data_IF_660250207079
#
_entry.id   IF_660250207079
#
_cell.length_a   1.000
_cell.length_b   1.000
_cell.length_c   1.000
_cell.angle_alpha   90.00
_cell.angle_beta   90.00
_cell.angle_gamma   90.00
#
_symmetry.space_group_name_H-M   'P 1'
#
loop_
_entity.id
_entity.type
_entity.pdbx_description
1 polymer ?
#
# COMPACT_ATOMS: atom_id res chain seq x y z
N UNK A 1 31.50 1.27 35.73
CA UNK A 1 30.23 1.10 34.86
C UNK A 1 28.82 0.83 35.45
N UNK A 2 27.99 1.30 35.47
CA UNK A 2 26.84 1.02 36.47
C UNK A 2 26.35 -0.04 35.23
N UNK A 3 25.71 -0.82 35.52
CA UNK A 3 24.91 -2.39 34.69
C UNK A 3 23.64 -1.09 34.12
N UNK A 4 23.48 -1.68 32.71
CA UNK A 4 22.13 -1.14 32.32
C UNK A 4 20.99 -1.92 32.54
N UNK A 5 19.51 -1.62 32.53
CA UNK A 5 18.57 -2.13 32.76
C UNK A 5 17.46 -1.51 31.86
N UNK A 6 16.64 -2.56 31.29
CA UNK A 6 15.59 -1.96 30.42
C UNK A 6 14.05 -2.28 30.87
N UNK A 7 13.34 -1.63 30.75
CA UNK A 7 12.06 -1.91 30.84
C UNK A 7 11.15 -1.76 30.07
N UNK A 8 9.68 -1.93 29.62
CA UNK A 8 8.91 -1.86 28.00
C UNK A 8 7.41 -1.16 28.80
N UNK A 9 6.91 -0.32 28.24
CA UNK A 9 5.67 -0.21 28.79
C UNK A 9 4.39 -0.09 27.50
N UNK A 10 3.79 -1.13 27.69
CA UNK A 10 2.72 -1.33 26.12
C UNK A 10 1.55 -0.85 26.79
N UNK A 11 1.62 0.28 25.81
CA UNK A 11 -0.20 0.84 25.97
C UNK A 11 -1.06 0.30 24.60
N UNK A 12 -2.35 -0.39 25.40
CA UNK A 12 -3.32 -0.73 24.45
C UNK A 12 -4.01 0.45 23.70
N UNK A 13 -4.03 -0.71 22.22
CA UNK A 13 -4.87 0.08 21.07
C UNK A 13 -5.79 0.90 20.86
N UNK A 14 -5.78 2.14 20.57
CA UNK A 14 -6.98 3.27 19.89
C UNK A 14 -8.04 2.88 19.41
N UNK A 15 -8.83 3.01 19.52
CA UNK A 15 -10.17 2.41 18.38
C UNK A 15 -10.21 3.55 17.39
N UNK A 16 -10.26 3.30 16.23
CA UNK A 16 -10.23 4.56 15.15
C UNK A 16 -11.68 4.93 14.67
N UNK A 17 -11.91 6.19 14.60
CA UNK A 17 -13.22 7.02 14.52
C UNK A 17 -13.93 6.24 13.65
N UNK A 18 -13.34 6.03 12.05
CA UNK A 18 -13.72 6.19 10.98
C UNK A 18 -14.92 4.66 11.01
N UNK A 19 -15.67 4.83 9.43
CA UNK A 19 -16.77 4.12 10.22
C UNK A 19 -16.48 2.17 9.44
N UNK A 20 -15.38 2.17 8.77
CA UNK A 20 -14.37 0.72 8.57
C UNK A 20 -14.49 -0.05 9.59
N UNK A 21 -15.26 -1.12 9.40
CA UNK A 21 -15.08 -2.71 10.27
C UNK A 21 -14.22 -3.17 9.81
N UNK A 22 -13.63 -4.11 10.72
CA UNK A 22 -14.03 -5.63 10.09
C UNK A 22 -14.93 -6.33 9.38
N UNK A 23 -14.10 -7.84 8.77
CA UNK A 23 -15.43 -8.30 8.24
C UNK A 23 -16.64 -9.17 9.02
N UNK A 24 -16.21 -8.89 10.63
CA UNK A 24 -17.34 -9.03 11.98
C UNK A 24 -17.90 -8.50 11.99
N UNK A 25 -17.84 -6.68 11.90
CA UNK A 25 -18.81 -5.72 12.06
C UNK A 25 -18.09 -5.39 13.21
N UNK A 26 -17.03 -5.97 13.51
CA UNK A 26 -16.28 -4.87 14.82
C UNK A 26 -15.46 -3.98 13.97
N UNK A 27 -15.19 -2.94 15.54
CA UNK A 27 -14.31 -1.69 15.17
C UNK A 27 -12.48 -2.37 14.73
N UNK A 28 -11.91 -1.22 13.97
CA UNK A 28 -10.58 -1.49 13.71
C UNK A 28 -10.08 -0.23 15.08
N UNK A 29 -9.01 -0.94 15.34
CA UNK A 29 -8.05 -0.29 17.00
C UNK A 29 -6.99 -0.42 16.03
N UNK A 30 -6.25 0.87 17.07
CA UNK A 30 -4.66 0.30 16.43
C UNK A 30 -3.95 -0.57 16.82
N UNK A 31 -2.64 -0.87 16.70
CA UNK A 31 -1.85 -1.55 16.92
C UNK A 31 -1.82 -1.29 18.62
N UNK A 32 -1.22 -1.97 19.61
CA UNK A 32 -0.79 -1.64 20.94
C UNK A 32 1.04 -1.13 20.57
N UNK A 33 0.60 -0.12 21.34
CA UNK A 33 2.14 0.34 21.11
C UNK A 33 3.46 0.41 22.54
N UNK A 34 4.26 -0.05 21.83
CA UNK A 34 5.43 -0.46 22.74
C UNK A 34 6.36 0.95 23.19
N UNK A 35 6.61 1.83 24.42
CA UNK A 35 7.60 2.43 24.62
C UNK A 35 8.80 1.95 25.47
N UNK A 36 9.87 1.86 25.09
CA UNK A 36 11.02 1.08 26.05
C UNK A 36 11.73 2.27 26.78
N UNK A 37 12.14 1.89 28.02
CA UNK A 37 12.68 2.67 29.30
C UNK A 37 13.98 1.81 29.28
N UNK A 38 15.54 2.65 29.09
CA UNK A 38 16.79 2.07 28.92
C UNK A 38 17.53 3.33 30.23
N UNK A 39 17.58 2.38 31.36
CA UNK A 39 18.00 3.40 32.12
C UNK A 39 19.75 2.95 33.03
N UNK A 40 20.09 3.16 33.32
CA UNK A 40 21.45 3.27 34.59
C UNK A 40 20.93 3.62 35.81
N UNK A 41 21.84 3.90 36.75
CA UNK A 41 22.24 3.92 38.15
C UNK A 41 21.12 5.43 38.13
N UNK A 42 21.32 6.68 37.38
CA UNK A 42 20.14 8.40 37.83
C UNK A 42 19.68 8.23 36.10
N UNK A 43 20.37 7.96 34.79
CA UNK A 43 20.15 8.48 33.75
C UNK A 43 18.68 7.25 32.99
N UNK A 44 18.27 8.33 32.11
CA UNK A 44 17.41 7.35 31.37
C UNK A 44 17.22 7.18 29.60
N UNK A 45 16.90 6.80 28.87
CA UNK A 45 16.84 6.78 27.47
C UNK A 45 15.57 6.53 27.48
N UNK A 46 14.61 7.20 26.54
CA UNK A 46 13.02 6.24 26.23
C UNK A 46 13.35 6.55 24.99
N UNK A 47 12.43 4.99 24.27
CA UNK A 47 12.52 4.85 22.74
C UNK A 47 10.70 4.97 22.36
N UNK A 48 11.02 5.44 21.11
CA UNK A 48 9.03 5.21 20.97
C UNK A 48 8.23 5.35 21.19
N UNK A 49 8.34 6.95 21.75
CA UNK A 49 7.18 7.72 22.96
C UNK A 49 5.47 7.64 22.09
N UNK A 50 4.43 7.47 22.76
CA UNK A 50 3.25 6.77 21.86
C UNK A 50 2.55 8.83 21.36
N UNK A 51 1.45 8.06 21.00
CA UNK A 51 0.97 9.05 20.31
C UNK A 51 -0.31 9.96 20.49
N UNK A 52 -1.09 9.45 21.58
CA UNK A 52 -2.35 10.11 22.05
C UNK A 52 -1.95 10.54 23.41
N UNK A 53 -2.63 11.84 24.10
CA UNK A 53 -2.43 12.44 25.20
C UNK A 53 -2.68 11.57 26.29
N UNK A 54 -3.48 10.60 26.72
CA UNK A 54 -3.65 9.54 27.84
C UNK A 54 -2.05 8.91 27.53
N UNK A 55 -1.86 8.23 26.51
CA UNK A 55 -0.73 7.43 26.25
C UNK A 55 0.70 8.28 26.60
N UNK A 56 0.68 9.17 26.16
CA UNK A 56 1.54 10.40 26.24
C UNK A 56 2.11 10.59 28.13
N UNK A 57 0.78 11.00 28.66
CA UNK A 57 0.78 11.42 30.37
C UNK A 57 1.17 10.06 31.08
N UNK A 58 0.74 8.74 30.47
CA UNK A 58 1.08 7.54 31.09
C UNK A 58 2.38 7.03 30.90
N UNK A 59 2.93 7.36 29.71
CA UNK A 59 4.67 7.25 29.60
C UNK A 59 4.97 8.24 30.61
N UNK A 60 4.75 9.63 30.68
CA UNK A 60 5.48 10.55 31.15
C UNK A 60 5.49 10.07 33.17
N UNK A 61 4.44 9.22 33.45
CA UNK A 61 3.73 9.07 34.91
C UNK A 61 4.71 7.84 35.17
N UNK A 62 5.27 7.13 34.21
CA UNK A 62 5.84 5.85 34.34
C UNK A 62 7.46 6.38 34.55
N UNK A 63 7.74 7.32 33.29
CA UNK A 63 8.93 8.04 33.26
C UNK A 63 9.42 8.14 35.25
N UNK A 64 8.46 9.76 35.53
CA UNK A 64 9.01 10.32 37.07
C UNK A 64 8.92 8.92 37.81
N UNK A 65 7.58 7.49 37.98
CA UNK A 65 7.99 6.51 38.80
C UNK A 65 9.28 5.63 38.77
N UNK A 66 10.14 5.63 37.94
CA UNK A 66 11.35 5.05 37.52
C UNK A 66 12.30 6.02 38.60
N UNK A 67 12.21 7.43 38.77
CA UNK A 67 13.15 8.51 39.44
C UNK A 67 13.99 8.45 38.90
N UNK A 68 14.14 7.90 37.82
CA UNK A 68 15.44 8.66 36.51
C UNK A 68 15.31 9.81 35.86
N UNK A 69 16.62 9.91 35.10
CA UNK A 69 16.70 11.56 35.05
C UNK A 69 16.60 11.15 33.08
N UNK A 70 15.43 12.00 32.79
CA UNK A 70 15.38 11.63 31.17
C UNK A 70 16.52 12.26 30.87
N UNK A 71 17.71 11.76 30.11
CA UNK A 71 18.58 12.94 29.00
C UNK A 71 18.12 12.61 27.89
N UNK A 72 17.37 11.63 27.30
CA UNK A 72 16.88 11.45 26.29
C UNK A 72 15.77 10.72 25.44
N UNK A 73 15.41 10.97 24.10
CA UNK A 73 14.08 10.20 23.39
C UNK A 73 14.75 9.89 22.11
N UNK A 74 14.90 8.57 21.95
CA UNK A 74 14.75 7.90 20.34
C UNK A 74 13.96 7.80 19.74
N UNK A 75 13.75 8.76 18.68
CA UNK A 75 12.62 7.39 17.64
C UNK A 75 13.25 6.39 16.62
N UNK A 76 12.72 5.23 16.86
CA UNK A 76 13.36 4.04 15.74
C UNK A 76 13.00 4.72 14.05
N UNK A 77 11.97 5.48 13.57
CA UNK A 77 11.27 5.30 12.40
C UNK A 77 10.20 6.48 12.34
N UNK A 78 9.87 7.24 10.80
CA UNK A 78 8.91 7.65 10.63
C UNK A 78 7.39 7.91 11.04
N UNK A 79 6.99 6.99 12.05
CA UNK A 79 5.58 6.46 11.65
C UNK A 79 4.93 7.37 13.34
N UNK A 80 3.83 7.87 13.05
CA UNK A 80 3.36 8.97 13.70
C UNK A 80 3.13 8.21 15.64
N UNK A 81 3.10 6.69 15.54
CA UNK A 81 2.48 6.72 16.96
C UNK A 81 3.97 6.03 17.78
N UNK A 82 5.20 6.73 17.12
CA UNK A 82 6.17 6.19 17.59
C UNK A 82 7.12 7.64 17.88
N UNK A 83 6.49 9.10 17.65
CA UNK A 83 7.15 9.76 17.84
C UNK A 83 6.05 11.20 18.21
N UNK A 84 5.27 11.30 17.85
CA UNK A 84 4.01 11.81 18.04
C UNK A 84 3.58 12.71 19.37
N UNK A 85 4.22 12.25 20.43
CA UNK A 85 3.95 12.09 21.85
C UNK A 85 5.40 12.94 22.38
N UNK A 86 6.06 13.63 21.36
CA UNK A 86 7.45 13.41 21.98
C UNK A 86 7.65 15.03 22.07
N UNK A 87 7.19 16.01 21.92
CA UNK A 87 6.82 17.26 22.36
C UNK A 87 6.28 17.79 23.35
N UNK A 88 5.25 16.98 24.17
CA UNK A 88 4.61 17.37 25.56
C UNK A 88 5.29 16.16 26.55
N UNK A 89 6.32 15.39 26.25
CA UNK A 89 7.58 14.74 26.86
C UNK A 89 8.70 15.59 26.84
N UNK A 90 9.22 16.13 26.02
CA UNK A 90 10.19 17.66 26.27
C UNK A 90 9.90 18.39 27.04
N UNK A 91 8.64 18.58 26.95
CA UNK A 91 8.07 20.04 28.01
C UNK A 91 7.85 19.54 29.27
N UNK A 92 7.54 18.25 29.78
CA UNK A 92 7.70 17.58 31.48
C UNK A 92 8.84 17.75 31.38
N UNK A 93 10.21 17.08 30.47
CA UNK A 93 11.75 16.55 30.81
C UNK A 93 12.48 17.14 30.24
N UNK A 94 12.54 18.75 30.56
CA UNK A 94 13.58 19.49 29.45
C UNK A 94 14.68 19.38 29.75
N UNK A 95 15.52 18.48 30.30
CA UNK A 95 16.71 18.20 29.71
C UNK A 95 17.21 17.58 28.65
N UNK A 96 15.93 16.79 28.57
CA UNK A 96 16.16 15.97 27.81
C UNK A 96 16.08 16.38 26.06
N UNK A 97 16.64 15.19 25.09
CA UNK A 97 16.80 15.66 23.93
C UNK A 97 16.32 14.67 22.86
N UNK A 98 15.74 15.32 22.12
CA UNK A 98 14.86 14.25 20.63
C UNK A 98 15.88 13.51 19.43
N UNK A 99 16.37 12.59 19.29
CA UNK A 99 17.12 12.17 18.61
C UNK A 99 16.79 11.32 17.63
N UNK A 100 17.06 10.79 16.68
CA UNK A 100 16.91 10.29 15.12
C UNK A 100 17.80 10.04 14.25
N UNK A 101 17.72 9.73 13.60
CA UNK A 101 18.60 9.44 12.22
C UNK A 101 17.70 10.67 10.96
N UNK A 102 19.31 11.14 10.29
CA UNK A 102 18.26 12.37 9.43
C UNK A 102 17.43 11.36 8.47
N UNK A 103 17.37 10.52 8.18
CA UNK A 103 16.22 9.57 7.01
C UNK A 103 15.27 9.89 7.76
N UNK A 104 14.68 8.89 9.23
CA UNK A 104 14.05 9.13 10.15
C UNK A 104 13.52 10.19 10.44
N UNK A 105 14.12 11.24 10.34
CA UNK A 105 13.54 12.67 10.66
C UNK A 105 12.63 13.33 9.09
N UNK A 106 13.47 13.00 7.76
CA UNK A 106 12.83 13.24 6.96
C UNK A 106 11.73 12.76 6.86
N UNK A 107 11.92 10.96 7.03
CA UNK A 107 9.97 10.76 6.73
C UNK A 107 9.01 11.32 7.97
N UNK A 108 9.79 11.36 9.21
CA UNK A 108 8.29 12.27 10.15
C UNK A 108 8.16 13.79 9.27
N UNK A 109 9.19 14.56 8.60
CA UNK A 109 8.54 15.53 7.62
C UNK A 109 7.32 15.09 6.67
N UNK A 110 7.82 13.91 6.02
CA UNK A 110 6.58 13.80 5.56
C UNK A 110 5.54 13.21 5.66
N UNK A 111 5.37 12.34 6.43
CA UNK A 111 3.94 11.69 7.44
C UNK A 111 3.33 12.74 8.40
N UNK A 112 4.49 13.50 9.31
CA UNK A 112 3.68 14.83 9.81
C UNK A 112 3.12 15.36 9.27
N UNK A 113 3.33 16.47 7.73
CA UNK A 113 2.98 17.09 7.47
C UNK A 113 1.15 16.58 6.43
N UNK A 114 1.88 15.83 5.40
CA UNK A 114 0.70 15.39 4.46
C UNK A 114 -0.04 14.65 5.01
N UNK A 115 0.48 13.08 5.61
CA UNK A 115 -0.38 11.93 5.87
C UNK A 115 -0.77 12.40 7.42
N UNK A 116 -0.68 13.07 8.04
CA UNK A 116 -1.06 13.18 9.11
C UNK A 116 -2.70 13.99 9.41
N UNK A 117 -2.89 14.92 8.46
CA UNK A 117 -4.15 15.34 8.56
C UNK A 117 -5.23 14.08 7.71
N UNK A 118 -4.23 13.10 7.10
CA UNK A 118 -5.32 12.27 6.21
C UNK A 118 -5.97 11.25 6.80
N UNK A 119 -4.76 10.99 7.64
CA UNK A 119 -4.79 9.59 7.83
C UNK A 119 -5.45 9.83 10.06
N UNK A 120 -4.24 10.30 10.37
CA UNK A 120 -3.95 10.12 11.91
C UNK A 120 -5.21 11.19 12.42
N UNK A 121 -5.25 12.29 12.25
CA UNK A 121 -6.67 12.96 12.33
C UNK A 121 -7.76 12.75 12.31
N UNK A 122 -7.98 11.88 11.08
CA UNK A 122 -9.60 11.53 10.66
C UNK A 122 -9.74 10.22 11.70
N UNK A 123 -8.90 9.23 12.07
CA UNK A 123 -8.43 8.09 12.60
C UNK A 123 -8.96 8.57 14.08
N UNK A 124 -8.49 9.32 15.02
CA UNK A 124 -8.04 9.60 15.86
C UNK A 124 -8.55 11.36 16.31
N UNK A 125 -9.65 12.17 16.18
CA UNK A 125 -9.97 12.97 16.35
C UNK A 125 -10.30 13.19 17.68
N UNK A 126 -8.99 14.55 17.54
CA UNK A 126 -9.22 15.67 19.50
C UNK A 126 -8.00 14.52 20.35
N UNK A 127 -7.69 13.17 20.21
CA UNK A 127 -6.54 12.62 20.65
C UNK A 127 -5.02 12.69 21.02
N UNK A 128 -4.62 13.23 19.55
CA UNK A 128 -3.72 13.49 18.99
C UNK A 128 -2.79 15.08 19.43
N UNK A 129 -1.53 15.19 20.19
CA UNK A 129 -1.01 16.74 20.69
C UNK A 129 -0.63 17.05 19.04
N UNK A 130 -0.21 18.35 18.97
CA UNK A 130 0.11 18.66 18.15
C UNK A 130 1.79 18.52 18.09
N UNK A 131 2.15 17.69 16.64
CA UNK A 131 3.73 16.71 16.49
C UNK A 131 4.64 17.45 16.15
N UNK A 132 4.82 18.70 16.63
CA UNK A 132 6.21 19.52 15.71
C UNK A 132 7.30 17.99 15.64
N UNK A 133 8.02 18.61 14.88
CA UNK A 133 9.43 17.48 14.40
C UNK A 133 10.66 18.12 15.13
N UNK A 134 10.63 17.82 16.72
CA UNK A 134 11.47 18.29 17.78
C UNK A 134 12.98 17.36 17.78
N UNK A 135 13.06 16.76 16.43
CA UNK A 135 14.28 16.09 16.77
C UNK A 135 15.61 16.27 16.14
N UNK A 136 16.99 16.55 16.03
CA UNK A 136 18.02 16.40 15.24
C UNK A 136 18.99 14.99 15.34
N UNK A 137 19.43 14.97 14.86
CA UNK A 137 19.90 13.87 14.46
C UNK A 137 21.19 13.48 15.63
N UNK A 138 20.62 12.08 15.60
CA UNK A 138 22.03 10.79 16.54
C UNK A 138 23.27 11.46 16.59
N UNK A 139 23.90 11.29 17.31
CA UNK A 139 25.53 11.74 17.15
C UNK A 139 26.50 10.16 16.24
N UNK A 140 27.36 10.55 15.56
CA UNK A 140 28.30 9.24 14.70
C UNK A 140 28.35 8.83 16.11
N UNK A 141 28.36 8.50 17.41
CA UNK A 141 29.11 7.95 18.49
C UNK A 141 28.01 6.96 19.28
N UNK A 142 26.41 7.89 19.01
CA UNK A 142 25.31 7.40 19.13
C UNK A 142 25.22 7.49 20.47
N UNK A 143 24.09 7.48 21.42
CA UNK A 143 23.83 8.56 22.91
C UNK A 143 24.53 7.83 23.98
N UNK A 144 25.06 8.48 24.54
CA UNK A 144 25.58 8.14 25.99
C UNK A 144 24.72 7.88 27.28
N UNK A 145 24.78 7.16 27.59
CA UNK A 145 24.18 6.52 28.81
C UNK A 145 25.03 5.90 30.45
N UNK A 146 25.71 6.95 31.08
CA UNK A 146 26.55 6.48 32.10
C UNK A 146 27.79 5.80 31.21
N UNK A 147 27.94 5.93 30.55
CA UNK A 147 29.33 5.39 29.88
C UNK A 147 29.36 3.84 29.20
N UNK A 148 28.01 3.84 28.79
CA UNK A 148 27.67 3.09 27.73
C UNK A 148 27.41 3.80 26.35
N UNK A 149 27.76 2.62 24.98
CA UNK A 149 26.78 3.54 24.10
C UNK A 149 25.41 2.42 23.13
N UNK A 150 24.41 3.77 23.20
CA UNK A 150 23.36 3.44 22.44
C UNK A 150 23.38 3.55 21.14
N UNK A 151 23.64 3.27 20.11
CA UNK A 151 23.90 3.11 18.52
C UNK A 151 22.40 2.65 17.59
N UNK A 152 22.40 4.14 17.03
CA UNK A 152 21.25 4.12 15.87
C UNK A 152 22.24 2.65 14.79
N UNK A 153 20.56 1.98 14.28
CA UNK A 153 21.67 0.84 13.16
C UNK A 153 20.53 0.90 12.24
N UNK A 154 20.74 1.88 10.61
CA UNK A 154 20.05 1.97 9.80
C UNK A 154 19.91 0.90 8.91
N UNK A 155 18.36 -0.05 9.04
CA UNK A 155 18.15 -1.03 8.38
C UNK A 155 17.27 -0.90 7.18
N UNK A 156 16.75 0.34 6.72
CA UNK A 156 16.17 0.24 5.67
C UNK A 156 14.66 0.13 5.43
N UNK A 157 13.95 -0.05 4.68
CA UNK A 157 12.34 0.11 4.53
C UNK A 157 12.42 -1.71 5.67
N UNK A 158 10.99 -1.36 5.95
CA UNK A 158 10.19 -2.03 6.55
C UNK A 158 8.61 -2.27 6.77
N UNK A 159 8.41 -1.74 7.82
CA UNK A 159 6.75 -1.17 7.50
C UNK A 159 6.47 0.21 7.25
N UNK A 160 7.74 0.97 6.85
CA UNK A 160 8.14 2.33 6.32
C UNK A 160 9.37 2.38 6.10
N UNK A 161 10.16 3.48 5.21
CA UNK A 161 11.63 3.30 5.08
C UNK A 161 11.98 4.52 6.10
N UNK A 162 13.34 4.36 5.85
CA UNK A 162 14.20 5.24 6.60
C UNK A 162 13.68 4.04 8.33
N UNK A 163 13.99 2.89 8.64
CA UNK A 163 13.76 2.72 9.32
C UNK A 163 15.12 2.54 10.52
N UNK A 164 15.37 2.48 11.47
CA UNK A 164 16.21 2.12 12.38
C UNK A 164 16.29 1.10 13.63
N UNK A 165 17.11 0.79 14.28
CA UNK A 165 17.06 0.04 15.01
C UNK A 165 18.06 0.50 16.56
N UNK A 166 17.72 0.94 17.71
CA UNK A 166 18.64 1.46 19.00
C UNK A 166 19.06 -0.31 19.58
N UNK A 167 20.54 -0.34 19.45
CA UNK A 167 21.63 -1.30 19.87
C UNK A 167 22.08 -0.79 21.19
N UNK A 168 22.01 -2.14 22.53
CA UNK A 168 23.01 -1.25 23.11
C UNK A 168 23.60 -2.61 23.29
N UNK A 169 25.17 -2.71 23.33
CA UNK A 169 25.87 -3.93 22.78
C UNK A 169 26.55 -4.04 24.48
N UNK A 170 26.33 -3.57 25.82
CA UNK A 170 26.64 -4.02 26.88
C UNK A 170 25.24 -4.80 27.59
N UNK A 171 24.67 -4.70 27.27
CA UNK A 171 22.90 -5.54 27.63
C UNK A 171 22.44 -6.50 26.65
N UNK A 172 23.21 -6.64 25.29
CA UNK A 172 22.79 -7.64 24.52
C UNK A 172 21.38 -7.11 23.65
N UNK A 173 21.04 -5.44 24.13
CA UNK A 173 19.37 -5.61 23.64
C UNK A 173 19.57 -4.52 22.61
N UNK A 174 18.52 -4.62 21.43
CA UNK A 174 17.64 -4.27 20.49
C UNK A 174 16.58 -3.64 20.31
N UNK A 175 16.25 -1.98 20.57
CA UNK A 175 14.64 -2.09 20.23
C UNK A 175 14.54 -1.78 18.95
N UNK A 176 13.66 -2.43 18.40
CA UNK A 176 14.04 -2.78 17.12
C UNK A 176 12.45 -1.80 16.27
N UNK A 177 11.94 -1.12 16.96
CA UNK A 177 10.59 -0.63 16.48
C UNK A 177 9.89 -1.71 15.48
N UNK A 178 9.68 -1.24 14.62
CA UNK A 178 8.53 -1.54 13.69
C UNK A 178 9.19 -2.87 12.54
N UNK A 179 10.38 -2.95 12.73
CA UNK A 179 11.58 -4.12 12.33
C UNK A 179 10.87 -5.51 12.71
N UNK A 180 10.91 -5.66 13.64
CA UNK A 180 10.14 -6.87 14.42
C UNK A 180 8.57 -6.35 15.14
N UNK A 181 8.08 -7.93 15.24
CA UNK A 181 6.40 -7.69 16.32
C UNK A 181 6.55 -8.72 16.78
N UNK A 182 5.73 -8.79 17.78
CA UNK A 182 5.50 -9.95 19.08
C UNK A 182 4.30 -10.07 19.43
N UNK A 183 3.75 -11.37 18.83
CA UNK A 183 2.35 -11.57 18.63
C UNK A 183 1.32 -10.40 18.96
N UNK A 184 1.59 -9.84 17.44
CA UNK A 184 0.43 -8.74 16.95
C UNK A 184 0.85 -9.20 15.44
N UNK A 185 0.04 -8.65 14.44
CA UNK A 185 -0.24 -8.83 12.91
C UNK A 185 0.38 -7.15 12.79
N UNK A 186 1.15 -7.57 11.67
CA UNK A 186 2.18 -6.78 11.21
C UNK A 186 1.55 -5.85 10.64
N UNK A 187 1.54 -4.42 10.28
CA UNK A 187 1.33 -3.54 9.07
C UNK A 187 2.57 -3.75 7.49
N UNK A 188 1.63 -4.13 6.61
CA UNK A 188 1.95 -4.40 5.46
C UNK A 188 2.06 -3.21 4.52
N UNK A 189 0.92 -2.08 4.51
CA UNK A 189 0.61 -1.78 3.47
C UNK A 189 1.96 -1.26 2.55
N UNK A 190 2.75 -0.53 3.59
CA UNK A 190 4.02 -0.18 2.39
C UNK A 190 4.65 -1.24 2.13
N UNK A 191 4.33 -2.26 2.05
CA UNK A 191 5.74 -3.13 1.76
C UNK A 191 5.12 -3.97 0.46
N UNK A 192 4.79 -3.08 -0.60
CA UNK A 192 4.94 -3.28 -1.76
C UNK A 192 5.79 -3.23 -2.71
N UNK A 193 5.88 -3.39 -4.17
CA UNK A 193 7.09 -3.85 -4.79
C UNK A 193 8.15 -4.10 -4.97
N UNK A 194 8.48 -5.11 -3.95
CA UNK A 194 9.66 -5.46 -3.46
C UNK A 194 10.18 -5.18 -1.86
N UNK A 195 8.91 -4.29 -1.44
CA UNK A 195 9.39 -3.92 0.39
C UNK A 195 9.23 -5.27 1.24
N UNK A 196 8.57 -6.46 1.26
CA UNK A 196 8.77 -7.34 1.39
C UNK A 196 10.16 -8.32 1.95
N UNK A 197 10.81 -8.25 0.89
CA UNK A 197 12.06 -8.78 1.14
C UNK A 197 13.11 -8.07 1.41
N UNK A 198 12.94 -6.37 0.81
CA UNK A 198 13.89 -5.32 2.11
C UNK A 198 13.72 -5.45 3.16
N UNK A 199 12.39 -5.39 3.84
CA UNK A 199 12.47 -5.79 5.28
C UNK A 199 12.83 -6.94 6.00
N UNK A 200 13.02 -8.57 4.82
CA UNK A 200 13.59 -9.68 4.71
C UNK A 200 15.34 -9.75 5.67
N UNK A 201 15.28 -8.67 4.90
CA UNK A 201 17.06 -7.91 4.74
C UNK A 201 17.13 -6.83 6.06
N UNK A 202 16.56 -6.03 6.39
CA UNK A 202 16.50 -5.64 7.49
C UNK A 202 16.34 -6.70 8.85
N UNK A 203 15.81 -7.68 8.39
CA UNK A 203 16.16 -8.59 9.84
C UNK A 203 17.16 -9.18 9.79
N UNK A 204 17.51 -9.17 8.68
CA UNK A 204 19.46 -10.24 8.63
C UNK A 204 20.30 -9.32 9.43
N UNK A 205 19.55 -7.43 8.94
CA UNK A 205 21.00 -6.93 10.06
C UNK A 205 20.51 -7.01 11.17
N UNK A 206 19.26 -6.59 11.55
CA UNK A 206 19.24 -7.03 12.94
C UNK A 206 19.75 -7.84 13.58
N UNK A 207 19.31 -9.41 12.98
CA UNK A 207 19.86 -10.53 13.38
C UNK A 207 21.53 -11.19 13.62
N UNK A 208 22.36 -10.24 12.66
CA UNK A 208 23.75 -9.64 12.70
C UNK A 208 24.12 -9.53 13.81
N UNK A 209 23.34 -8.42 14.58
CA UNK A 209 24.05 -7.85 15.90
C UNK A 209 23.94 -8.66 16.95
N UNK A 210 23.11 -10.46 17.03
CA UNK A 210 23.18 -11.24 17.85
C UNK A 210 23.15 -10.54 19.14
N UNK A 211 21.57 -9.93 19.27
CA UNK A 211 20.86 -9.65 20.11
C UNK A 211 20.32 -10.98 20.81
N UNK A 212 20.47 -10.11 22.66
CA UNK A 212 20.12 -11.47 23.66
C UNK A 212 18.40 -11.00 23.99
N UNK A 213 17.92 -9.72 23.77
CA UNK A 213 16.94 -9.38 23.66
C UNK A 213 16.35 -8.31 22.76
N UNK A 214 15.51 -8.25 22.21
CA UNK A 214 14.63 -7.35 21.35
C UNK A 214 13.25 -7.39 21.53
N UNK A 215 13.36 -5.95 21.46
CA UNK A 215 11.78 -5.17 21.85
C UNK A 215 11.14 -4.85 20.30
N UNK A 216 10.04 -4.95 20.24
CA UNK A 216 9.30 -4.75 18.77
C UNK A 216 8.30 -2.84 19.52
N UNK A 217 8.28 -2.61 18.68
CA UNK A 217 6.98 -1.49 18.53
C UNK A 217 5.68 -1.65 18.78
N UNK A 218 5.46 -2.92 17.97
CA UNK A 218 4.26 -3.34 18.27
C UNK A 218 4.31 -4.72 19.34
N UNK A 219 4.14 -4.99 20.66
CA UNK A 219 3.69 -6.44 21.35
C UNK A 219 2.79 -6.21 21.87
N UNK A 220 2.10 -7.67 22.15
CA UNK A 220 1.43 -8.23 23.35
C UNK A 220 2.13 -8.08 24.36
N UNK A 221 2.05 -7.87 25.66
CA UNK A 221 2.85 -7.27 26.88
C UNK A 221 2.84 -8.30 27.58
N UNK A 222 2.16 -9.45 27.19
CA UNK A 222 2.77 -10.44 27.86
C UNK A 222 3.77 -11.39 27.87
N UNK A 223 4.44 -11.18 26.40
CA UNK A 223 5.03 -11.59 26.21
C UNK A 223 6.58 -11.06 26.11
N UNK A 224 7.64 -12.25 26.20
CA UNK A 224 8.85 -11.89 26.55
C UNK A 224 9.46 -10.99 25.24
N UNK A 225 10.27 -10.27 25.65
CA UNK A 225 11.53 -9.80 24.48
C UNK A 225 12.43 -10.65 24.25
N UNK A 226 11.94 -11.88 24.14
CA UNK A 226 13.09 -13.00 23.39
C UNK A 226 13.49 -13.31 21.39
N UNK A 227 14.79 -13.01 21.63
CA UNK A 227 15.37 -13.11 20.29
C UNK A 227 14.58 -13.77 18.94
N UNK A 228 13.84 -14.97 19.37
CA UNK A 228 13.14 -15.46 18.43
C UNK A 228 11.73 -14.92 17.96
N UNK A 229 11.67 -13.80 18.08
CA UNK A 229 10.69 -12.93 17.52
C UNK A 229 11.12 -12.91 15.98
N UNK A 230 12.37 -12.24 15.95
CA UNK A 230 12.63 -12.18 14.47
C UNK A 230 12.59 -13.04 13.80
N UNK A 231 12.93 -14.36 13.58
CA UNK A 231 12.13 -15.66 12.59
C UNK A 231 10.87 -15.56 12.75
N UNK A 232 10.06 -15.16 14.03
CA UNK A 232 8.49 -15.33 14.10
C UNK A 232 7.83 -13.97 12.84
N UNK A 233 8.70 -12.61 12.61
CA UNK A 233 8.21 -11.76 12.36
C UNK A 233 8.80 -12.65 10.39
N UNK A 234 9.88 -12.60 10.23
CA UNK A 234 10.20 -12.97 8.88
C UNK A 234 9.38 -14.41 8.13
N UNK A 235 8.85 -15.15 9.16
CA UNK A 235 7.82 -16.24 9.19
C UNK A 235 6.17 -16.04 8.69
N UNK A 236 5.99 -14.73 9.42
CA UNK A 236 4.61 -14.21 9.02
C UNK A 236 4.77 -13.22 7.65
N UNK A 237 6.06 -12.49 7.48
CA UNK A 237 6.23 -11.66 5.83
C UNK A 237 5.76 -13.07 5.18
N UNK A 238 7.25 -14.29 5.06
CA UNK A 238 7.01 -15.39 3.83
C UNK A 238 5.38 -15.92 4.13
N UNK A 239 4.71 -16.12 4.71
CA UNK A 239 3.13 -16.54 4.61
C UNK A 239 2.61 -15.53 3.68
N UNK A 240 2.53 -13.85 4.02
CA UNK A 240 1.94 -13.07 3.62
C UNK A 240 1.97 -13.57 2.21
N UNK A 241 3.54 -12.91 2.03
CA UNK A 241 3.94 -12.99 0.64
C UNK A 241 3.30 -14.13 -0.17
N UNK A 242 3.38 -15.23 0.23
CA UNK A 242 2.96 -16.59 -0.53
C UNK A 242 1.48 -15.81 -0.58
N UNK A 243 0.57 -15.93 0.17
CA UNK A 243 -0.68 -15.73 -0.19
C UNK A 243 -1.21 -14.33 -0.58
N UNK A 244 -0.78 -13.76 -0.77
CA UNK A 244 -0.26 -12.43 -1.92
C UNK A 244 -0.13 -12.74 -3.10
N UNK A 245 0.48 -13.68 -3.58
CA UNK A 245 1.05 -14.39 -4.48
C UNK A 245 0.14 -15.50 -5.20
N UNK A 246 -0.73 -15.79 -4.16
CA UNK A 246 -2.08 -17.00 -4.73
C UNK A 246 -3.11 -15.61 -5.19
N UNK A 247 -2.96 -14.45 -5.29
CA UNK A 247 -4.29 -13.59 -5.73
C UNK A 247 -5.56 -13.77 -5.15
N UNK A 248 -5.80 -13.85 -3.80
CA UNK A 248 -6.67 -13.85 -3.23
C UNK A 248 -7.57 -13.04 -2.93
N UNK A 249 -9.15 -12.98 -2.92
CA UNK A 249 -10.05 -11.60 -2.55
C UNK A 249 -9.44 -11.50 -1.34
N UNK A 250 -9.84 -10.21 -1.02
CA UNK A 250 -9.34 -9.84 0.55
C UNK A 250 -9.51 -10.43 1.98
N UNK A 251 -10.90 -11.25 1.60
CA UNK A 251 -11.66 -11.66 2.57
C UNK A 251 -10.84 -13.30 2.56
N UNK A 252 -10.60 -14.18 1.40
CA UNK A 252 -9.72 -15.24 1.18
C UNK A 252 -8.41 -14.89 2.39
N UNK A 253 -7.77 -14.36 1.90
CA UNK A 253 -6.51 -13.65 2.65
C UNK A 253 -6.73 -13.43 4.14
N UNK A 254 -7.50 -12.59 4.56
CA UNK A 254 -7.71 -12.38 5.82
C UNK A 254 -8.28 -13.42 6.72
N UNK A 255 -8.76 -14.32 6.16
CA UNK A 255 -9.62 -15.59 7.08
C UNK A 255 -8.20 -16.73 7.03
N UNK A 256 -7.56 -17.19 5.56
CA UNK A 256 -6.38 -17.31 5.97
C UNK A 256 -5.01 -16.91 6.80
N UNK A 257 -4.89 -15.78 6.71
CA UNK A 257 -3.80 -15.38 7.48
C UNK A 257 -4.09 -15.62 9.52
N UNK A 258 -5.32 -15.47 9.39
CA UNK A 258 -6.38 -15.70 11.22
C UNK A 258 -5.83 -16.77 11.09
N UNK A 259 -6.02 -17.95 10.33
CA UNK A 259 -6.28 -19.17 10.56
C UNK A 259 -4.53 -19.99 10.81
N UNK A 260 -3.20 -18.81 10.26
CA UNK A 260 -2.28 -19.35 10.36
C UNK A 260 -1.91 -18.27 12.15
N UNK A 261 -2.13 -18.02 12.09
CA UNK A 261 -2.14 -16.55 13.52
C UNK A 261 -2.98 -16.41 14.51
N UNK A 262 -3.74 -17.57 14.95
CA UNK A 262 -5.11 -17.17 15.49
C UNK A 262 -4.85 -16.58 16.86
N UNK A 263 -3.50 -16.79 17.66
CA UNK A 263 -3.44 -15.88 18.98
C UNK A 263 -2.66 -14.70 18.88
N UNK A 264 -2.75 -13.85 17.85
CA UNK A 264 -2.06 -12.66 17.64
C UNK A 264 -3.08 -11.56 17.98
N UNK A 265 -2.70 -10.56 18.80
CA UNK A 265 -3.48 -9.44 18.83
C UNK A 265 -3.59 -8.54 17.57
N UNK A 266 -4.71 -7.41 17.82
CA UNK A 266 -5.13 -6.24 16.65
C UNK A 266 -5.24 -7.28 14.96
N UNK A 267 -5.99 -7.52 14.91
CA UNK A 267 -6.80 -8.46 13.22
C UNK A 267 -6.48 -7.11 12.79
N UNK A 268 -6.56 -5.48 12.75
CA UNK A 268 -6.72 -4.38 11.82
C UNK A 268 -6.11 -4.84 11.01
N UNK A 269 -4.71 -4.81 10.84
CA UNK A 269 -3.44 -4.67 9.94
C UNK A 269 -4.01 -5.91 9.31
N UNK A 270 -4.14 -7.27 9.28
CA UNK A 270 -4.74 -7.93 8.37
C UNK A 270 -5.88 -7.77 7.74
N UNK A 271 -6.52 -6.91 8.08
CA UNK A 271 -7.88 -6.60 6.71
C UNK A 271 -7.62 -5.40 5.62
N UNK A 272 -6.79 -4.18 6.46
CA UNK A 272 -6.83 -2.91 5.73
C UNK A 272 -5.25 -3.42 4.77
N UNK A 273 -4.45 -3.94 5.10
CA UNK A 273 -3.20 -5.02 4.12
C UNK A 273 -4.32 -5.71 3.21
N UNK A 274 -5.07 -6.51 3.48
CA UNK A 274 -6.00 -7.03 2.15
C UNK A 274 -7.39 -6.43 1.52
N UNK A 275 -7.06 -5.04 2.08
CA UNK A 275 -8.53 -4.63 1.20
C UNK A 275 -7.13 -3.74 0.14
N UNK A 276 -6.10 -3.25 0.90
CA UNK A 276 -5.21 -2.04 -0.14
C UNK A 276 -4.73 -3.07 -0.69
N UNK A 277 -4.10 -4.29 -0.35
CA UNK A 277 -3.27 -5.00 -1.43
C UNK A 277 -4.40 -6.13 -2.37
N UNK A 278 -5.19 -6.40 -2.05
CA UNK A 278 -5.59 -7.37 -2.52
C UNK A 278 -6.99 -6.60 -3.12
N UNK A 279 -7.97 -5.78 -2.91
CA UNK A 279 -9.24 -5.32 -3.65
C UNK A 279 -8.19 -4.80 -4.60
N UNK A 280 -8.80 -5.06 -5.79
CA UNK A 280 -8.86 -4.56 -7.18
C UNK A 280 -8.51 -2.93 -6.77
N UNK A 281 -7.52 -2.70 -7.02
CA UNK A 281 -7.78 -0.93 -6.60
C UNK A 281 -9.19 -0.19 -6.69
N UNK A 282 -9.61 0.31 -5.70
CA UNK A 282 -11.27 1.23 -5.69
C UNK A 282 -10.03 2.28 -5.90
N UNK A 283 -9.43 2.46 -6.72
CA UNK A 283 -8.57 3.44 -7.35
C UNK A 283 -9.02 4.19 -8.74
N UNK A 284 -8.95 6.04 -8.41
CA UNK A 284 -9.02 6.47 -9.76
C UNK A 284 -9.10 5.38 -10.92
N UNK A 285 -9.72 5.50 -11.73
CA UNK A 285 -9.23 4.36 -12.61
C UNK A 285 -8.42 4.12 -13.16
N UNK A 286 -7.28 3.24 -13.45
CA UNK A 286 -6.46 2.96 -14.00
C UNK A 286 -6.98 3.19 -15.66
N UNK A 287 -5.86 4.17 -16.30
CA UNK A 287 -5.96 3.99 -18.13
C UNK A 287 -6.18 2.79 -18.49
N UNK A 288 -6.03 1.61 -17.92
CA UNK A 288 -6.51 0.51 -18.54
C UNK A 288 -7.59 -0.12 -18.66
N UNK A 289 -8.41 0.44 -16.73
CA UNK A 289 -10.01 0.09 -16.26
C UNK A 289 -11.04 1.29 -17.34
N UNK A 290 -9.99 2.51 -17.84
CA UNK A 290 -10.84 3.11 -17.89
C UNK A 290 -10.79 3.11 -20.11
N UNK A 291 -10.11 2.52 -20.56
CA UNK A 291 -9.66 2.03 -22.11
C UNK A 291 -10.85 1.00 -22.08
N UNK A 292 -10.22 -0.09 -20.95
CA UNK A 292 -11.72 -1.50 -21.28
C UNK A 292 -12.78 -1.17 -20.89
N UNK A 293 -13.17 -0.48 -20.12
CA UNK A 293 -14.67 -0.09 -20.35
C UNK A 293 -14.97 0.79 -21.59
N UNK A 294 -14.94 1.53 -21.72
CA UNK A 294 -15.05 2.51 -23.08
C UNK A 294 -14.81 1.42 -23.95
N UNK A 295 -14.18 0.33 -24.10
CA UNK A 295 -14.24 -0.49 -25.67
C UNK A 295 -15.02 -1.67 -25.38
N UNK A 296 -15.39 -2.10 -23.89
CA UNK A 296 -16.08 -3.70 -23.49
C UNK A 296 -17.27 -3.25 -23.88
N UNK A 297 -18.08 -2.05 -23.17
CA UNK A 297 -19.01 -2.03 -22.18
C UNK A 297 -19.80 -0.68 -22.52
N UNK A 298 -19.24 -0.19 -23.36
CA UNK A 298 -19.56 1.06 -24.37
C UNK A 298 -19.83 1.08 -25.38
N UNK A 299 -18.49 0.55 -26.27
CA UNK A 299 -18.11 1.14 -27.74
C UNK A 299 -18.96 -0.14 -28.76
N UNK A 300 -18.06 -1.39 -27.83
CA UNK A 300 -18.62 -2.82 -28.70
C UNK A 300 -20.12 -3.14 -28.47
N UNK A 301 -20.79 -2.91 -27.51
CA UNK A 301 -22.64 -3.29 -27.15
C UNK A 301 -22.65 -1.94 -28.37
N UNK A 302 -22.23 -0.87 -28.43
CA UNK A 302 -23.02 0.11 -28.96
C UNK A 302 -23.16 -0.21 -30.49
N UNK A 303 -21.66 -0.49 -31.16
CA UNK A 303 -21.50 -0.95 -32.41
C UNK A 303 -22.62 -2.25 -32.77
N UNK A 304 -22.41 -3.23 -31.82
CA UNK A 304 -23.41 -4.17 -32.25
C UNK A 304 -25.11 -3.98 -32.26
N UNK A 305 -25.33 -3.11 -32.01
CA UNK A 305 -26.94 -2.64 -31.79
C UNK A 305 -27.02 -1.73 -32.61
N UNK A 306 -26.11 -0.71 -33.30
CA UNK A 306 -26.23 -0.24 -34.57
C UNK A 306 -26.43 -1.12 -35.78
N UNK A 307 -25.37 -1.65 -36.09
CA UNK A 307 -25.12 -3.00 -37.10
C UNK A 307 -26.74 -3.59 -36.66
N UNK A 308 -27.05 -3.99 -35.81
CA UNK A 308 -28.61 -4.67 -35.76
C UNK A 308 -29.72 -3.29 -36.36
N UNK A 309 -29.49 -2.36 -36.57
CA UNK A 309 -30.26 -1.45 -36.87
C UNK A 309 -31.22 -0.64 -35.75
N UNK A 310 -30.70 -1.03 -34.16
CA UNK A 310 -31.52 -1.12 -32.73
C UNK A 310 -30.99 0.51 -32.48
N UNK A 311 -30.61 1.43 -32.81
CA UNK A 311 -30.18 2.90 -32.37
C UNK A 311 -30.45 3.82 -33.11
N UNK A 312 -30.93 4.72 -31.77
CA UNK A 312 -32.06 6.33 -32.54
C UNK A 312 -30.87 6.75 -33.22
N UNK A 313 -29.77 6.44 -33.14
CA UNK A 313 -28.26 7.58 -34.25
C UNK A 313 -28.20 6.89 -35.30
N UNK A 314 -28.54 8.11 -36.57
CA UNK A 314 -28.02 7.42 -37.78
C UNK A 314 -26.21 6.83 -37.96
N UNK A 315 -25.72 6.81 -39.12
CA UNK A 315 -24.33 6.13 -39.30
C UNK A 315 -23.07 6.61 -37.98
N UNK A 316 -23.19 8.23 -38.47
CA UNK A 316 -22.67 9.33 -37.80
C UNK A 316 -21.90 9.27 -36.47
N UNK A 317 -23.02 8.28 -35.21
CA UNK A 317 -22.62 7.77 -33.67
C UNK A 317 -21.22 7.58 -33.85
N UNK A 318 -20.80 6.47 -34.86
CA UNK A 318 -19.31 5.86 -34.89
C UNK A 318 -18.29 7.44 -34.90
N UNK A 319 -18.38 8.46 -34.98
CA UNK A 319 -17.27 9.67 -34.46
C UNK A 319 -16.97 9.48 -33.36
N UNK A 320 -17.95 9.02 -32.14
CA UNK A 320 -17.62 9.23 -30.77
C UNK A 320 -16.69 7.86 -30.36
N UNK A 321 -16.22 7.18 -31.58
CA UNK A 321 -15.62 6.12 -31.25
C UNK A 321 -14.19 5.76 -31.95
N UNK A 322 -14.60 6.22 -33.27
CA UNK A 322 -13.52 6.09 -34.68
C UNK A 322 -13.06 7.63 -34.81
N UNK A 323 -12.13 7.81 -35.17
CA UNK A 323 -11.28 9.39 -35.83
C UNK A 323 -11.22 10.01 -37.42
N UNK A 324 -10.86 10.74 -37.74
CA UNK A 324 -9.48 10.68 -38.94
C UNK A 324 -8.80 11.66 -38.34
N UNK A 325 -7.30 11.46 -39.15
CA UNK A 325 -6.89 9.87 -39.62
C UNK A 325 -7.46 8.92 -39.53
N UNK A 326 -7.77 7.69 -40.57
CA UNK A 326 -8.04 6.53 -39.56
C UNK A 326 -7.05 5.64 -40.69
N UNK A 327 -5.97 4.50 -40.16
CA UNK A 327 -5.41 3.50 -40.71
C UNK A 327 -6.11 2.42 -40.93
N UNK A 328 -6.35 2.06 -42.14
CA UNK A 328 -6.84 0.26 -41.78
C UNK A 328 -6.17 -0.31 -42.83
N UNK A 329 -5.90 -1.52 -42.52
CA UNK A 329 -5.00 -2.47 -42.65
C UNK A 329 -5.69 -3.92 -42.69
N UNK A 330 -5.84 -4.65 -43.89
CA UNK A 330 -6.26 -6.33 -43.88
C UNK A 330 -5.56 -6.93 -45.26
N UNK A 331 -5.51 -8.27 -44.90
CA UNK A 331 -4.75 -9.45 -46.48
C UNK A 331 -5.22 -8.78 -47.62
N UNK A 332 -6.15 -7.80 -48.03
CA UNK A 332 -6.63 -7.21 -48.91
C UNK A 332 -5.56 -6.36 -49.34
N UNK A 333 -5.59 -5.53 -48.76
CA UNK A 333 -4.69 -3.90 -48.89
C UNK A 333 -4.64 -3.08 -47.52
N UNK A 334 -4.16 -2.18 -47.71
CA UNK A 334 -4.10 -0.39 -46.82
C UNK A 334 -4.50 0.17 -47.66
N UNK A 335 -5.04 0.84 -46.42
CA UNK A 335 -6.15 2.40 -46.80
C UNK A 335 -5.98 3.47 -45.84
N UNK A 336 -6.30 4.54 -46.15
CA UNK A 336 -5.79 5.93 -44.92
C UNK A 336 -7.57 6.70 -45.62
N UNK A 337 -7.87 6.86 -44.76
CA UNK A 337 -9.11 7.96 -44.72
C UNK A 337 -8.77 9.19 -44.12
N UNK A 338 -8.51 10.38 -45.11
CA UNK A 338 -8.30 11.32 -44.17
C UNK A 338 -9.56 11.97 -43.68
N UNK A 339 -11.01 11.69 -44.00
CA UNK A 339 -12.28 12.79 -43.74
C UNK A 339 -13.20 11.83 -43.27
N UNK A 340 -14.09 12.68 -42.27
CA UNK A 340 -14.87 11.68 -41.01
C UNK A 340 -15.69 11.20 -42.18
N UNK A 341 -15.87 11.84 -42.85
CA UNK A 341 -17.42 10.99 -43.84
C UNK A 341 -17.22 9.48 -44.43
N UNK A 342 -15.52 9.53 -45.01
CA UNK A 342 -15.47 8.45 -45.38
C UNK A 342 -15.52 7.48 -44.16
N UNK A 343 -14.74 7.21 -43.30
CA UNK A 343 -14.90 6.98 -42.03
C UNK A 343 -16.57 6.20 -41.56
N UNK A 344 -17.23 7.28 -41.92
CA UNK A 344 -18.90 7.06 -41.62
C UNK A 344 -19.41 5.52 -42.95
N UNK A 345 -18.80 6.25 -44.04
CA UNK A 345 -19.47 5.61 -45.06
C UNK A 345 -18.73 3.82 -44.89
N UNK A 346 -17.70 4.14 -44.67
CA UNK A 346 -16.50 2.63 -44.54
C UNK A 346 -17.88 1.57 -43.37
N UNK A 347 -17.67 2.62 -41.90
CA UNK A 347 -18.35 1.80 -41.52
C UNK A 347 -20.12 0.97 -41.57
N UNK A 348 -20.76 2.21 -42.07
CA UNK A 348 -21.80 2.09 -42.42
C UNK A 348 -21.83 0.65 -43.82
N UNK A 349 -21.38 0.46 -44.79
CA UNK A 349 -21.15 -0.60 -45.49
C UNK A 349 -20.33 -1.47 -44.80
N UNK A 350 -19.65 -1.79 -43.90
CA UNK A 350 -19.77 -3.05 -43.01
C UNK A 350 -21.10 -3.45 -42.63
N UNK A 351 -21.59 -2.50 -41.53
CA UNK A 351 -22.38 -2.90 -41.30
C UNK A 351 -23.87 -3.49 -41.77
N UNK A 352 -23.83 -2.97 -43.41
CA UNK A 352 -24.92 -3.82 -44.02
C UNK A 352 -24.33 -4.75 -44.65
N UNK A 353 -23.34 -5.08 -44.99
CA UNK A 353 -22.77 -6.72 -45.27
C UNK A 353 -23.08 -7.55 -44.18
N UNK A 354 -22.68 -7.22 -43.32
CA UNK A 354 -23.19 -7.74 -41.28
C UNK A 354 -24.74 -8.38 -41.42
N UNK A 355 -25.17 -7.23 -41.66
CA UNK A 355 -26.45 -7.64 -41.66
C UNK A 355 -27.13 -8.21 -42.65
N UNK A 356 -26.62 -8.47 -43.77
CA UNK A 356 -27.10 -9.23 -44.91
C UNK A 356 -26.39 -10.72 -44.90
N UNK A 357 -25.57 -10.95 -44.18
CA UNK A 357 -24.98 -12.07 -43.64
C UNK A 357 -25.96 -12.80 -42.13
N UNK A 358 -26.71 -12.01 -41.82
CA UNK A 358 -27.64 -12.60 -40.50
C UNK A 358 -26.95 -12.13 -39.31
N UNK A 359 -25.76 -11.35 -39.55
CA UNK A 359 -25.14 -10.88 -37.80
C UNK A 359 -26.54 -10.39 -37.04
N UNK A 360 -25.89 -10.94 -35.99
CA UNK A 360 -26.72 -10.46 -34.52
C UNK A 360 -25.55 -9.81 -33.61
N UNK A 361 -24.30 -11.04 -33.13
CA UNK A 361 -23.83 -10.19 -31.98
C UNK A 361 -22.00 -10.36 -32.19
N UNK A 362 -21.51 -10.44 -31.29
CA UNK A 362 -20.13 -10.61 -31.44
C UNK A 362 -19.77 -11.60 -30.08
N UNK A 363 -19.08 -12.35 -30.31
CA UNK A 363 -18.72 -12.94 -29.12
C UNK A 363 -17.02 -12.85 -29.23
N UNK A 364 -16.10 -12.49 -27.88
CA UNK A 364 -14.58 -12.39 -28.00
C UNK A 364 -14.02 -13.24 -27.32
N UNK A 365 -13.56 -14.26 -28.06
CA UNK A 365 -12.93 -15.52 -27.19
C UNK A 365 -11.50 -14.76 -26.38
N UNK A 366 -11.05 -14.17 -27.10
CA UNK A 366 -9.75 -13.97 -26.91
C UNK A 366 -9.68 -12.04 -27.07
N UNK A 367 -8.94 -11.81 -25.59
CA UNK A 367 -8.68 -10.22 -26.01
C UNK A 367 -7.15 -10.12 -24.65
N UNK A 368 -6.77 -9.12 -25.36
CA UNK A 368 -5.56 -7.87 -24.59
C UNK A 368 -5.45 -6.90 -24.39
N UNK A 369 -5.67 -6.56 -23.21
CA UNK A 369 -5.33 -4.51 -23.31
C UNK A 369 -3.70 -4.05 -23.47
N UNK A 370 -3.45 -3.49 -23.77
CA UNK A 370 -1.72 -3.24 -23.58
C UNK A 370 -2.00 -1.56 -23.66
N UNK A 371 -1.76 -0.82 -22.31
CA UNK A 371 -1.70 0.56 -22.48
C UNK A 371 -0.01 1.04 -22.50
N UNK A 372 -0.04 2.01 -23.25
CA UNK A 372 1.71 2.33 -23.69
C UNK A 372 1.58 3.50 -22.47
N UNK A 373 1.03 4.07 -22.42
CA UNK A 373 0.92 5.83 -21.42
C UNK A 373 -0.82 6.51 -21.15
N UNK A 374 -1.20 7.37 -20.62
CA UNK A 374 -2.39 7.94 -20.79
C UNK A 374 -3.34 8.36 -21.53
N UNK A 375 -2.45 8.44 -22.85
CA UNK A 375 -2.91 9.18 -23.73
C UNK A 375 -3.04 7.74 -25.07
N UNK A 376 -2.65 6.85 -25.02
CA UNK A 376 -1.79 5.80 -25.97
C UNK A 376 -2.20 4.60 -25.14
N UNK A 377 -3.15 3.51 -26.00
CA UNK A 377 -3.47 2.00 -25.79
C UNK A 377 -3.66 1.57 -27.15
N UNK A 378 -3.42 0.22 -27.19
CA UNK A 378 -4.01 -0.79 -27.97
C UNK A 378 -4.93 -2.20 -27.33
N UNK A 379 -5.86 -2.01 -28.25
CA UNK A 379 -6.77 -3.82 -27.53
C UNK A 379 -6.58 -4.59 -29.12
N UNK A 380 -6.01 -6.00 -28.65
CA UNK A 380 -6.01 -7.32 -29.90
C UNK A 380 -7.06 -7.72 -29.19
N UNK A 381 -7.73 -8.37 -29.99
CA UNK A 381 -9.52 -9.45 -30.40
C UNK A 381 -8.73 -10.45 -31.13
N UNK A 382 -10.06 -11.05 -30.90
CA UNK A 382 -10.70 -12.01 -31.65
C UNK A 382 -12.09 -11.75 -31.56
N UNK A 383 -12.60 -11.36 -33.10
CA UNK A 383 -14.03 -11.36 -33.21
C UNK A 383 -14.69 -12.91 -33.94
N UNK A 384 -15.75 -13.31 -32.91
CA UNK A 384 -16.70 -14.26 -33.04
C UNK A 384 -17.73 -13.61 -33.44
N UNK A 385 -18.05 -13.31 -34.86
CA UNK A 385 -19.02 -12.42 -35.32
C UNK A 385 -19.71 -13.82 -35.46
N UNK A 386 -21.62 -13.58 -35.10
CA UNK A 386 -22.73 -14.80 -35.06
C UNK A 386 -24.10 -14.33 -35.21
N UNK A 387 -24.36 -15.63 -36.14
CA UNK A 387 -26.21 -15.42 -36.21
C UNK A 387 -26.56 -15.43 -34.65
N UNK A 388 -28.35 -15.37 -34.57
CA UNK A 388 -29.04 -15.74 -33.65
C UNK A 388 -29.42 -17.21 -33.12
N UNK A 389 -28.55 -18.24 -33.90
CA UNK A 389 -28.36 -19.30 -33.87
C UNK A 389 -27.02 -20.03 -33.07
N UNK A 390 -26.35 -19.09 -32.51
CA UNK A 390 -25.10 -19.21 -32.86
C UNK A 390 -23.73 -19.52 -33.67
N UNK A 391 -24.44 -20.05 -34.76
CA UNK A 391 -23.69 -19.79 -35.99
C UNK A 391 -22.60 -18.67 -36.51
N UNK A 392 -21.24 -19.10 -36.80
CA UNK A 392 -20.08 -18.13 -36.60
C UNK A 392 -20.32 -17.79 -38.27
N UNK A 393 -20.32 -16.42 -38.74
CA UNK A 393 -20.15 -16.02 -39.92
C UNK A 393 -18.38 -15.33 -40.09
N UNK A 394 -17.54 -15.26 -39.71
CA UNK A 394 -16.33 -14.78 -39.73
C UNK A 394 -15.79 -14.88 -38.09
N UNK A 395 -14.80 -15.53 -38.55
CA UNK A 395 -13.93 -15.13 -37.23
C UNK A 395 -12.54 -14.44 -37.76
N UNK A 396 -12.38 -13.21 -36.72
CA UNK A 396 -11.39 -12.07 -37.48
C UNK A 396 -10.13 -11.78 -36.30
N UNK A 397 -8.85 -11.95 -35.86
CA UNK A 397 -7.88 -11.24 -35.42
C UNK A 397 -8.15 -9.64 -35.63
N UNK A 398 -8.29 -9.15 -34.60
CA UNK A 398 -7.95 -7.76 -34.89
C UNK A 398 -6.93 -6.71 -33.76
N UNK A 399 -6.19 -6.00 -34.18
CA UNK A 399 -5.53 -5.15 -33.27
C UNK A 399 -6.22 -3.87 -33.91
N UNK A 400 -6.33 -2.84 -32.36
CA UNK A 400 -6.99 -1.79 -32.64
C UNK A 400 -6.01 -0.77 -32.17
N UNK A 401 -5.58 0.43 -32.67
CA UNK A 401 -4.29 1.15 -32.29
C UNK A 401 -5.96 2.46 -31.58
N UNK A 402 -5.41 3.26 -30.51
CA UNK A 402 -6.20 3.81 -29.56
C UNK A 402 -5.59 5.00 -28.93
N UNK A 403 -6.14 6.33 -29.53
CA UNK A 403 -5.49 7.88 -28.73
C UNK A 403 -6.70 8.57 -27.79
N UNK A 404 -6.43 8.46 -26.64
CA UNK A 404 -7.12 9.89 -25.77
C UNK A 404 -6.69 11.45 -26.12
N UNK A 405 -7.80 11.48 -26.95
CA UNK A 405 -8.33 13.11 -27.19
C UNK A 405 -8.89 14.40 -25.82
N UNK A 406 -9.22 15.05 -26.08
CA UNK A 406 -10.27 15.51 -25.45
C UNK A 406 -11.99 16.11 -25.30
N UNK A 407 -12.07 14.62 -25.49
CA UNK A 407 -13.68 13.99 -25.91
C UNK A 407 -13.27 12.46 -26.06
N UNK A 408 -12.65 11.69 -24.77
CA UNK A 408 -12.50 10.48 -24.44
C UNK A 408 -11.34 9.78 -25.75
N UNK A 409 -11.37 8.67 -25.96
CA UNK A 409 -10.77 7.27 -26.47
C UNK A 409 -11.71 7.18 -27.52
N UNK A 410 -10.38 7.37 -29.12
CA UNK A 410 -11.05 6.73 -30.75
C UNK A 410 -10.32 6.04 -31.11
N UNK A 411 -10.53 5.04 -32.04
CA UNK A 411 -9.69 4.26 -32.80
C UNK A 411 -9.10 5.62 -33.60
N UNK A 412 -7.76 5.01 -33.70
CA UNK A 412 -7.27 5.69 -35.18
C UNK A 412 -6.55 4.71 -35.86
N UNK A 413 -6.49 3.36 -36.04
CA UNK A 413 -5.89 2.31 -36.31
C UNK A 413 -6.80 1.54 -36.35
N UNK A 414 -6.74 0.25 -37.52
CA UNK A 414 -6.84 -0.75 -37.12
C UNK A 414 -6.53 -1.72 -38.53
N UNK A 415 -5.99 -3.07 -37.81
CA UNK A 415 -5.27 -3.87 -38.71
C UNK A 415 -6.53 -5.53 -38.41
N UNK A 416 -6.58 -6.16 -39.46
CA UNK A 416 -7.16 -7.40 -39.16
C UNK A 416 -6.79 -8.33 -40.47
N UNK A 417 -7.02 -9.40 -39.73
CA UNK A 417 -6.73 -10.66 -40.31
C UNK A 417 -7.93 -12.23 -40.34
N UNK A 418 -7.86 -12.52 -41.58
CA UNK A 418 -8.62 -13.69 -41.37
C UNK A 418 -8.18 -15.00 -40.88
N UNK A 419 -9.13 -15.11 -40.12
CA UNK A 419 -8.72 -16.66 -39.12
C UNK A 419 -8.97 -17.88 -40.29
#
# INVERSE_FOLDING_TARGET
>A
MSELHYEVLVNDGVRRHREQTLPDGSPIVSSPVASTLIYGERDAVLVDPPFTYEQVARVGDWIERSGKHLTAVYATHGHGDHWFGTEPLLQRFPDAVGYATEGTIAMMHEQGTEGRAATWDVDFPGLIPPSPVVYQPIPDDGIELEGHRLLAVEVGHTDTDDTTVLHVPSIGLVVAGDVAYNGVHQYLLESGDGGIESWLTALDKVAALQPRAVVAGHKNRDLPDDPAILEQTRAYLLDAQRLISENPTPRQYFDQMIALYPDRLNVGPVWYTAVALLTEAVGDSSVTDEVTHWFFDDYLPTWVRACAGTTVNGPEFILDYWSAPLSWTTDEGAWWFQDKADVVALIHELHGRLRAAGYTHTVVPERKVTVYNDSGAAIDVIWSRRRADDTEIKRVAVHFELVRGPHGWRIIGIQQSAR
#
